data_IF_393836626244
#
_entry.id   IF_393836626244
#
_cell.length_a   1.000
_cell.length_b   1.000
_cell.length_c   1.000
_cell.angle_alpha   90.00
_cell.angle_beta   90.00
_cell.angle_gamma   90.00
#
_symmetry.space_group_name_H-M   'P 1'
#
loop_
_entity.id
_entity.type
_entity.pdbx_description
1 polymer ?
#
# COMPACT_ATOMS: atom_id res chain seq x y z
N UNK A 1 -15.97 -6.81 -14.05
CA UNK A 1 -15.50 -5.67 -14.81
C UNK A 1 -15.11 -5.01 -13.97
N UNK A 2 -13.46 -4.19 -14.03
CA UNK A 2 -13.22 -3.20 -12.80
C UNK A 2 -14.27 -1.73 -13.03
N UNK A 3 -14.77 -1.39 -12.02
CA UNK A 3 -15.31 -0.16 -11.40
C UNK A 3 -14.79 1.29 -11.80
N UNK A 4 -14.99 2.55 -12.09
CA UNK A 4 -15.20 3.28 -11.61
C UNK A 4 -14.46 3.55 -10.29
N UNK A 5 -15.09 3.21 -8.94
CA UNK A 5 -14.41 2.87 -7.77
C UNK A 5 -12.78 2.05 -8.11
N UNK A 6 -12.74 1.34 -8.43
CA UNK A 6 -11.15 0.57 -8.67
C UNK A 6 -10.21 1.47 -9.11
N UNK A 7 -10.38 2.13 -10.41
CA UNK A 7 -10.09 3.50 -10.94
C UNK A 7 -9.44 3.85 -9.71
N UNK A 8 -10.06 4.61 -9.49
CA UNK A 8 -9.84 5.69 -8.29
C UNK A 8 -8.99 5.74 -7.11
N UNK A 9 -9.25 4.23 -6.86
CA UNK A 9 -8.63 3.60 -5.62
C UNK A 9 -7.02 3.06 -6.13
N UNK A 10 -6.83 3.08 -6.94
CA UNK A 10 -5.41 2.81 -8.19
C UNK A 10 -5.02 3.48 -8.34
N UNK A 11 -5.96 5.21 -8.81
CA UNK A 11 -4.65 6.14 -8.68
C UNK A 11 -4.55 6.80 -7.50
N UNK A 12 -5.09 6.67 -6.28
CA UNK A 12 -4.77 7.27 -4.73
C UNK A 12 -3.91 5.67 -4.41
N UNK A 13 -3.69 5.05 -4.85
CA UNK A 13 -2.72 4.24 -4.22
C UNK A 13 -1.60 4.45 -5.68
N UNK A 14 -1.36 4.56 -6.39
CA UNK A 14 0.11 4.68 -7.13
C UNK A 14 0.36 6.33 -6.54
N UNK A 15 -0.65 7.29 -6.79
CA UNK A 15 -0.08 8.89 -6.42
C UNK A 15 0.70 8.57 -5.42
N UNK A 16 0.64 8.18 -4.27
CA UNK A 16 1.09 7.69 -2.97
C UNK A 16 2.39 7.12 -2.80
N UNK A 17 2.48 6.38 -3.67
CA UNK A 17 3.76 5.79 -3.53
C UNK A 17 4.54 6.37 -4.44
N UNK A 18 4.64 6.52 -5.44
CA UNK A 18 5.08 7.33 -6.66
C UNK A 18 5.85 8.97 -6.80
N UNK A 19 5.06 9.44 -5.88
CA UNK A 19 5.23 11.25 -5.43
C UNK A 19 4.98 11.86 -6.98
N UNK A 20 5.12 11.48 -8.02
CA UNK A 20 4.97 11.78 -9.03
C UNK A 20 3.53 11.61 -9.94
N UNK A 21 3.03 12.54 -10.01
CA UNK A 21 2.12 12.85 -10.33
C UNK A 21 1.36 12.58 -11.73
N UNK A 22 2.47 12.98 -12.47
CA UNK A 22 1.91 12.94 -14.37
C UNK A 22 2.47 10.95 -14.44
N UNK A 23 3.26 11.01 -13.61
CA UNK A 23 3.76 9.04 -13.92
C UNK A 23 3.37 8.72 -13.58
N UNK A 24 2.12 8.54 -12.32
CA UNK A 24 0.96 8.21 -11.34
C UNK A 24 -0.56 7.83 -12.37
N UNK A 25 -0.62 8.79 -13.08
CA UNK A 25 -2.05 9.21 -13.60
C UNK A 25 -1.76 8.24 -15.01
N UNK A 26 -0.30 8.08 -15.63
CA UNK A 26 -0.22 7.26 -16.52
C UNK A 26 -0.43 5.84 -16.65
N UNK A 27 0.27 5.46 -15.43
CA UNK A 27 0.72 3.91 -14.97
C UNK A 27 -1.35 3.37 -14.37
N UNK A 28 -1.66 4.72 -13.99
CA UNK A 28 -3.38 3.73 -13.54
C UNK A 28 -3.60 3.59 -14.88
N UNK A 29 -4.01 4.73 -15.87
CA UNK A 29 -4.44 4.43 -17.16
C UNK A 29 -3.99 3.58 -17.49
N UNK A 30 -2.68 2.86 -17.78
CA UNK A 30 -2.42 1.74 -18.06
C UNK A 30 -2.44 0.60 -18.15
N UNK A 31 -2.60 0.12 -16.31
CA UNK A 31 -2.91 -0.73 -15.80
C UNK A 31 -4.82 -0.93 -15.73
N UNK A 32 -5.28 0.27 -15.69
CA UNK A 32 -6.76 -0.27 -15.95
C UNK A 32 -7.35 -0.61 -17.35
N UNK A 33 -6.66 -0.10 -18.40
CA UNK A 33 -6.95 -0.23 -19.48
C UNK A 33 -6.77 -1.80 -20.13
N UNK A 34 -5.47 -1.93 -19.52
CA UNK A 34 -5.51 -3.60 -19.14
C UNK A 34 -5.96 -4.95 -18.34
N UNK A 35 -6.49 -4.26 -17.22
CA UNK A 35 -7.83 -4.79 -16.63
C UNK A 35 -8.55 -5.09 -17.08
N UNK A 36 -9.10 -4.09 -18.09
CA UNK A 36 -10.47 -4.18 -18.92
C UNK A 36 -10.28 -4.86 -20.09
N UNK A 37 -9.15 -5.24 -20.77
CA UNK A 37 -8.57 -6.08 -21.75
C UNK A 37 -9.02 -7.35 -21.12
N UNK A 38 -8.39 -7.58 -19.73
CA UNK A 38 -8.47 -9.10 -19.51
C UNK A 38 -9.97 -9.87 -18.77
N UNK A 39 -10.65 -8.48 -18.61
CA UNK A 39 -12.32 -8.71 -18.22
C UNK A 39 -12.74 -9.21 -19.40
N UNK A 40 -12.74 -8.57 -20.69
CA UNK A 40 -13.34 -8.64 -21.69
C UNK A 40 -12.94 -10.63 -22.35
N UNK A 41 -11.38 -11.24 -22.14
CA UNK A 41 -11.18 -12.08 -22.40
C UNK A 41 -11.69 -12.90 -21.28
N UNK A 42 -12.60 -12.74 -20.47
CA UNK A 42 -13.15 -13.72 -19.19
C UNK A 42 -12.29 -13.53 -18.09
N UNK A 43 -11.80 -13.03 -17.90
CA UNK A 43 -10.23 -13.08 -17.09
C UNK A 43 -10.34 -12.19 -16.23
N UNK A 44 -10.80 -12.64 -14.72
CA UNK A 44 -11.18 -11.94 -13.25
C UNK A 44 -10.01 -11.56 -12.97
N UNK A 45 -9.63 -10.26 -12.75
CA UNK A 45 -8.20 -9.74 -12.09
C UNK A 45 -8.87 -9.17 -10.87
N UNK A 46 -8.28 -9.79 -9.71
CA UNK A 46 -8.82 -9.44 -8.01
C UNK A 46 -8.43 -8.30 -7.97
N UNK A 47 -8.81 -6.93 -6.71
CA UNK A 47 -8.56 -5.87 -7.27
C UNK A 47 -6.50 -5.46 -6.43
N UNK A 48 -6.37 -6.93 -5.17
CA UNK A 48 -5.27 -6.55 -4.54
C UNK A 48 -4.29 -7.19 -5.56
N UNK A 49 -4.75 -7.78 -6.64
CA UNK A 49 -3.83 -8.42 -8.01
C UNK A 49 -3.28 -7.40 -8.56
N UNK A 50 -4.23 -6.67 -9.09
CA UNK A 50 -4.33 -5.40 -9.94
C UNK A 50 -3.44 -4.06 -9.20
N UNK A 51 -3.30 -4.33 -7.90
CA UNK A 51 -2.33 -3.27 -7.08
C UNK A 51 -0.84 -3.80 -7.20
N UNK A 52 -0.85 -4.96 -6.98
CA UNK A 52 0.20 -5.62 -6.78
C UNK A 52 1.37 -5.57 -8.57
N UNK A 53 0.58 -6.09 -9.59
CA UNK A 53 0.95 -5.54 -10.67
C UNK A 53 1.11 -4.40 -11.43
N UNK A 54 0.67 -3.38 -10.84
CA UNK A 54 1.17 -2.26 -11.03
C UNK A 54 2.18 -1.47 -10.10
N UNK A 55 2.46 -2.02 -9.20
CA UNK A 55 3.43 -1.74 -7.78
C UNK A 55 4.22 -2.06 -8.52
N UNK A 56 4.85 -3.72 -9.49
CA UNK A 56 5.95 -4.08 -9.92
C UNK A 56 6.37 -3.12 -10.79
N UNK A 57 5.58 -2.41 -11.64
CA UNK A 57 5.49 -1.55 -12.52
C UNK A 57 6.61 -0.02 -12.57
N UNK A 58 5.80 -0.09 -11.25
CA UNK A 58 6.55 1.24 -10.68
C UNK A 58 7.80 1.55 -9.49
N UNK A 59 8.23 -0.37 -9.63
CA UNK A 59 9.15 -0.92 -8.44
C UNK A 59 10.04 0.45 -7.50
N UNK A 60 10.73 1.02 -8.99
CA UNK A 60 11.93 1.91 -9.17
C UNK A 60 11.64 3.53 -8.64
N UNK A 61 10.62 4.00 -8.98
CA UNK A 61 9.90 5.14 -8.33
C UNK A 61 9.56 4.78 -7.08
N UNK A 62 9.26 4.11 -7.04
CA UNK A 62 8.11 3.26 -5.42
C UNK A 62 9.74 3.47 -4.32
N UNK A 63 10.60 2.77 -4.67
CA UNK A 63 11.90 2.90 -3.78
C UNK A 63 12.12 4.27 -3.96
N UNK A 64 12.46 4.88 -4.61
CA UNK A 64 13.29 6.24 -4.53
C UNK A 64 12.03 6.98 -3.69
N UNK A 65 11.02 7.28 -3.82
CA UNK A 65 10.11 7.91 -2.96
C UNK A 65 10.66 7.24 -1.62
N UNK A 66 10.43 6.17 -1.02
CA UNK A 66 10.48 5.44 -0.06
C UNK A 66 11.72 5.87 0.57
N UNK A 67 13.00 5.73 0.17
CA UNK A 67 13.95 6.13 0.25
C UNK A 67 13.99 8.20 0.71
N UNK A 68 13.90 8.58 0.37
CA UNK A 68 13.67 9.78 0.34
C UNK A 68 12.29 10.09 1.77
N UNK A 69 11.87 9.53 1.92
CA UNK A 69 10.59 9.77 2.57
C UNK A 69 11.23 9.23 3.63
N UNK A 70 12.60 7.71 4.01
CA UNK A 70 12.38 7.73 5.22
C UNK A 70 14.16 8.61 6.09
N UNK A 71 14.32 9.19 5.01
CA UNK A 71 15.04 10.92 5.66
C UNK A 71 14.49 11.70 6.32
N UNK A 72 12.93 11.71 6.29
CA UNK A 72 12.22 12.62 7.13
C UNK A 72 11.89 11.90 8.85
N UNK A 73 12.22 12.96 9.71
CA UNK A 73 11.54 12.72 10.72
C UNK A 73 9.67 13.04 11.58
N UNK A 74 9.60 11.95 10.75
CA UNK A 74 7.74 11.65 10.71
C UNK A 74 7.07 10.08 10.92
N UNK A 75 6.08 10.07 11.19
CA UNK A 75 5.17 9.43 10.98
C UNK A 75 5.44 7.62 9.77
N UNK A 76 5.58 8.81 8.58
CA UNK A 76 5.86 8.24 7.20
C UNK A 76 7.29 7.70 6.66
N UNK A 77 7.97 8.86 7.73
CA UNK A 77 9.68 8.17 7.49
C UNK A 77 9.60 6.78 8.68
N UNK A 78 9.09 6.36 9.88
CA UNK A 78 9.22 5.36 10.88
C UNK A 78 8.57 4.61 10.02
N UNK A 79 7.07 4.35 9.32
CA UNK A 79 7.24 3.33 8.27
C UNK A 79 7.83 3.51 7.36
N UNK A 80 8.19 3.98 6.28
CA UNK A 80 9.27 3.77 4.93
C UNK A 80 10.88 3.19 5.69
N UNK A 81 11.30 3.20 7.10
CA UNK A 81 12.33 2.33 7.42
C UNK A 81 11.97 1.19 8.16
N UNK A 82 10.90 0.77 7.97
CA UNK A 82 10.24 -1.09 8.28
C UNK A 82 10.87 -1.40 7.09
N UNK A 83 11.14 -3.29 7.63
CA UNK A 83 11.20 -4.25 6.35
C UNK A 83 10.59 -3.79 4.81
N UNK A 84 10.62 -3.93 3.83
CA UNK A 84 9.70 -3.58 2.84
C UNK A 84 8.36 -4.24 2.77
N UNK A 85 8.48 -5.56 3.04
CA UNK A 85 6.94 -6.22 3.49
C UNK A 85 5.97 -5.64 4.34
N UNK A 86 6.73 -5.34 5.54
CA UNK A 86 6.15 -5.03 6.52
C UNK A 86 5.57 -3.72 6.61
N UNK A 87 6.30 -2.56 5.94
CA UNK A 87 5.91 -1.15 5.19
C UNK A 87 4.90 -1.51 4.51
N UNK A 88 4.60 -2.57 3.54
CA UNK A 88 4.03 -2.03 2.46
C UNK A 88 2.38 -2.75 2.68
N UNK A 89 2.45 -3.81 3.76
CA UNK A 89 1.63 -4.80 4.69
C UNK A 89 0.55 -3.59 5.69
N UNK A 90 1.67 -2.88 6.03
CA UNK A 90 0.94 -1.39 6.87
C UNK A 90 -0.25 -0.81 6.10
N UNK A 91 1.09 -0.12 5.08
CA UNK A 91 0.33 0.95 3.83
C UNK A 91 -1.19 0.67 3.40
N UNK A 92 -0.96 -0.69 3.02
CA UNK A 92 -2.39 -1.37 2.25
C UNK A 92 -3.33 -1.30 3.07
N UNK A 93 -3.19 -2.11 4.58
CA UNK A 93 -4.47 -1.28 5.27
C UNK A 93 -4.53 -0.15 6.18
N UNK A 94 -3.77 0.81 6.24
CA UNK A 94 -3.77 1.57 6.91
C UNK A 94 -3.84 2.96 5.84
N UNK A 95 -3.15 3.09 4.80
CA UNK A 95 -3.59 4.10 3.75
C UNK A 95 -4.88 3.59 2.96
N UNK A 96 -4.35 2.66 1.94
CA UNK A 96 -5.19 1.79 0.91
C UNK A 96 -6.50 1.70 1.67
N UNK A 97 -6.41 1.31 2.81
CA UNK A 97 -7.64 0.58 2.93
C UNK A 97 -8.42 -0.48 2.76
N UNK A 98 -7.33 -1.84 2.52
CA UNK A 98 -7.26 -2.81 1.96
C UNK A 98 -8.18 -3.88 3.06
N UNK A 99 -9.24 -4.38 2.49
CA UNK A 99 -9.80 -5.75 2.76
C UNK A 99 -9.01 -6.98 3.47
N UNK A 100 -8.89 -7.60 4.14
CA UNK A 100 -8.13 -8.94 4.23
C UNK A 100 -7.77 -9.64 3.47
N UNK A 101 -8.87 -9.86 2.42
CA UNK A 101 -8.50 -10.38 1.29
C UNK A 101 -8.15 -9.97 0.16
N UNK A 102 -8.12 -8.48 0.19
CA UNK A 102 -7.41 -7.78 -1.57
C UNK A 102 -6.06 -8.06 -0.59
N UNK A 103 -5.68 -7.61 0.61
CA UNK A 103 -3.93 -7.81 1.15
C UNK A 103 -3.25 -9.28 1.19
N UNK A 104 -4.57 -10.03 1.05
CA UNK A 104 -4.05 -11.59 1.05
C UNK A 104 -3.74 -11.40 -1.37
N UNK A 105 -4.88 -11.16 -1.88
CA UNK A 105 -4.29 -11.41 -2.93
C UNK A 105 -3.50 -10.67 -3.49
N UNK A 106 -2.96 -9.47 -3.17
CA UNK A 106 -1.58 -8.27 -3.28
C UNK A 106 -0.52 -9.14 -3.18
N UNK A 107 -0.79 -10.21 -1.83
CA UNK A 107 0.54 -10.37 -1.21
C UNK A 107 0.75 -11.83 -2.16
N UNK A 108 0.46 -12.20 -2.84
CA UNK A 108 -0.32 -14.10 -3.80
C UNK A 108 -0.03 -14.91 -2.08
N UNK A 109 -0.59 -14.62 -1.20
CA UNK A 109 -1.04 -15.86 -0.20
C UNK A 109 -2.22 -15.89 0.38
N UNK A 110 -1.81 -16.45 1.73
CA UNK A 110 -3.35 -17.00 1.97
C UNK A 110 -4.23 -15.84 3.36
N UNK A 111 -5.52 -15.60 3.34
CA UNK A 111 -6.08 -14.59 4.33
C UNK A 111 -5.39 -14.61 5.92
N UNK A 112 -4.93 -15.97 6.32
CA UNK A 112 -4.19 -16.13 7.25
C UNK A 112 -2.78 -15.69 7.81
N UNK A 113 -2.07 -16.20 6.37
CA UNK A 113 -0.77 -15.63 6.18
C UNK A 113 -0.83 -13.83 6.59
N UNK A 114 -1.51 -13.42 5.40
CA UNK A 114 -1.51 -11.58 5.31
C UNK A 114 -2.09 -11.25 6.64
N UNK A 115 -2.89 -12.24 7.75
CA UNK A 115 -2.92 -11.52 9.24
C UNK A 115 -2.07 -11.82 9.74
N UNK A 116 -1.12 -13.00 9.86
CA UNK A 116 0.40 -13.08 10.40
C UNK A 116 1.47 -12.06 10.07
N UNK A 117 1.18 -11.82 9.10
CA UNK A 117 2.58 -10.07 8.55
C UNK A 117 1.90 -8.72 9.03
N UNK A 118 0.39 -9.02 9.15
CA UNK A 118 0.03 -7.44 9.49
C UNK A 118 0.56 -7.45 11.30
N UNK A 119 -0.02 -8.50 11.56
CA UNK A 119 0.12 -8.43 13.21
C UNK A 119 1.92 -8.26 13.89
N UNK A 120 2.99 -8.72 12.59
CA UNK A 120 4.51 -8.60 12.78
C UNK A 120 4.76 -7.63 12.43
N UNK A 121 4.31 -7.30 11.31
CA UNK A 121 4.32 -5.61 10.70
C UNK A 121 4.25 -4.51 12.04
N UNK A 122 3.21 -4.60 12.53
CA UNK A 122 2.62 -3.89 13.57
C UNK A 122 3.65 -3.80 14.69
N UNK A 123 3.64 -4.64 15.61
CA UNK A 123 4.62 -5.09 16.83
C UNK A 123 5.86 -4.28 16.00
N UNK A 124 6.79 -4.41 15.35
CA UNK A 124 7.79 -3.59 14.86
C UNK A 124 7.78 -2.70 14.63
N UNK A 125 6.40 -1.60 13.98
CA UNK A 125 6.43 -0.61 13.70
C UNK A 125 6.23 0.42 15.23
N UNK A 126 5.68 -0.41 16.30
CA UNK A 126 5.05 -0.19 17.72
C UNK A 126 6.38 0.09 18.39
N UNK A 127 7.82 -0.89 18.11
CA UNK A 127 8.57 -1.51 18.95
C UNK A 127 9.55 0.21 18.75
N UNK A 128 9.78 0.28 17.16
CA UNK A 128 10.41 1.40 16.26
C UNK A 128 9.94 2.33 17.20
N UNK A 129 8.81 3.26 17.00
CA UNK A 129 8.66 4.05 17.47
C UNK A 129 8.59 4.53 18.87
N UNK A 130 8.41 2.96 19.71
CA UNK A 130 9.54 3.76 21.23
C UNK A 130 10.54 3.94 21.23
N UNK A 131 11.62 3.37 20.38
CA UNK A 131 12.87 3.52 20.27
C UNK A 131 13.09 4.39 20.13
N UNK A 132 12.14 5.50 18.99
CA UNK A 132 12.71 6.92 18.77
C UNK A 132 11.47 7.75 19.65
N UNK A 133 11.18 7.34 20.72
CA UNK A 133 10.79 8.13 21.75
C UNK A 133 9.21 8.71 21.33
N UNK A 134 8.67 8.27 20.26
CA UNK A 134 7.02 8.63 20.26
C UNK A 134 6.43 7.77 20.95
N UNK A 135 5.54 8.43 21.94
CA UNK A 135 4.40 7.31 22.58
C UNK A 135 3.08 7.53 21.86
N UNK A 136 2.99 6.44 21.38
CA UNK A 136 1.19 6.56 20.92
C UNK A 136 0.11 6.67 21.55
N UNK A 137 0.42 6.77 22.72
CA UNK A 137 -0.64 7.25 24.22
C UNK A 137 -1.46 8.40 24.10
N UNK A 138 -1.02 9.18 23.16
CA UNK A 138 -1.18 11.15 23.31
C UNK A 138 -2.54 11.44 22.52
N UNK A 139 -2.82 9.98 21.86
CA UNK A 139 -4.30 10.29 21.04
C UNK A 139 -5.02 9.92 21.51
N UNK A 140 -5.86 9.83 22.94
CA UNK A 140 -6.70 9.07 23.74
C UNK A 140 -7.39 10.53 24.13
N UNK A 141 -6.95 12.07 24.49
CA UNK A 141 -7.61 13.37 24.55
C UNK A 141 -8.23 14.04 23.21
N UNK A 142 -9.12 13.14 22.70
CA UNK A 142 -10.34 14.33 22.17
C UNK A 142 -11.27 13.74 22.02
N UNK A 143 -11.91 13.92 23.04
CA UNK A 143 -13.68 13.22 23.25
C UNK A 143 -14.51 14.77 23.36
N UNK A 144 -15.09 15.31 22.36
CA UNK A 144 -15.80 16.40 22.86
C UNK A 144 -16.37 17.03 23.84
#
# INVERSE_FOLDING_TARGET
MPSATDYQRLAIFLARRIGDMDYAQVLTTDTFRWAVSQAQAGIEIPFGALLAASARSAAIAIRDNDKALAEQVSMAGIIAALHPVEREVLRLIYWDQLSMGELADYLGCSISHAGALLDRAYGHAEDRAKNLGFSMEDSAHETP
#
